data_IF_468787987203
#
_entry.id   IF_468787987203
#
_cell.length_a   1.000
_cell.length_b   1.000
_cell.length_c   1.000
_cell.angle_alpha   90.00
_cell.angle_beta   90.00
_cell.angle_gamma   90.00
#
_symmetry.space_group_name_H-M   'P 1'
#
loop_
_entity.id
_entity.type
_entity.pdbx_description
1 polymer ?
#
# COMPACT_ATOMS: atom_id res chain seq x y z
N UNK A 1 4.28 -12.28 4.73
CA UNK A 1 4.60 -11.53 6.52
C UNK A 1 4.24 -10.69 6.85
N UNK A 2 3.07 -10.57 7.92
CA UNK A 2 2.85 -9.34 8.36
C UNK A 2 3.26 -8.22 8.70
N UNK A 3 2.38 -6.84 7.42
CA UNK A 3 3.43 -5.55 7.91
C UNK A 3 3.97 -4.90 9.72
N UNK A 4 2.80 -5.70 10.60
CA UNK A 4 2.94 -5.39 11.86
C UNK A 4 4.01 -5.63 12.68
N UNK A 5 5.12 -6.45 12.33
CA UNK A 5 6.20 -7.11 12.92
C UNK A 5 7.32 -6.01 12.53
N UNK A 6 7.47 -4.97 11.25
CA UNK A 6 8.37 -4.72 10.98
C UNK A 6 8.58 -2.56 12.41
N UNK A 7 9.81 -2.76 12.36
CA UNK A 7 10.28 -1.81 13.29
C UNK A 7 9.73 -0.06 13.12
N UNK A 8 10.47 -0.55 11.50
CA UNK A 8 10.32 0.92 11.07
C UNK A 8 8.78 1.21 10.69
N UNK A 9 7.97 0.34 10.02
CA UNK A 9 6.58 0.55 9.93
C UNK A 9 6.16 1.42 11.07
N UNK A 10 6.48 1.30 12.30
CA UNK A 10 5.69 1.64 13.66
C UNK A 10 6.32 2.71 14.10
N UNK A 11 7.70 2.62 13.51
CA UNK A 11 8.28 3.90 14.00
C UNK A 11 7.85 5.11 13.41
N UNK A 12 8.21 6.72 14.05
CA UNK A 12 7.89 8.38 13.52
C UNK A 12 8.93 8.46 12.90
N UNK A 13 10.16 7.99 12.17
CA UNK A 13 10.71 7.78 11.12
C UNK A 13 10.77 6.87 10.00
N UNK A 14 9.39 6.61 9.92
CA UNK A 14 9.04 5.66 8.64
C UNK A 14 9.07 6.26 7.33
N UNK A 15 8.29 7.78 7.40
CA UNK A 15 8.27 8.40 5.66
C UNK A 15 9.51 9.16 5.68
N UNK A 16 10.60 9.22 6.53
CA UNK A 16 11.67 9.78 6.58
C UNK A 16 12.55 8.73 5.46
N UNK A 17 12.50 7.68 6.25
CA UNK A 17 13.46 6.37 5.74
C UNK A 17 12.89 5.83 4.11
N UNK A 18 11.22 6.31 4.50
CA UNK A 18 10.85 5.66 2.80
C UNK A 18 11.37 7.09 1.99
N UNK A 19 11.35 8.19 2.14
CA UNK A 19 11.52 9.13 1.08
C UNK A 19 13.38 8.67 0.77
N UNK A 20 14.24 8.43 1.85
CA UNK A 20 15.85 8.35 1.55
C UNK A 20 15.60 6.85 0.93
N UNK A 21 14.97 5.89 0.91
CA UNK A 21 15.12 4.67 0.12
C UNK A 21 14.39 4.63 -1.30
N UNK A 22 13.29 5.78 -1.62
CA UNK A 22 13.17 5.87 -2.60
C UNK A 22 14.56 6.87 -3.53
N UNK A 23 14.96 7.61 -2.87
CA UNK A 23 16.67 8.03 -3.50
C UNK A 23 17.25 7.23 -4.01
N UNK A 24 17.35 5.87 -3.46
CA UNK A 24 18.01 5.03 -3.64
C UNK A 24 19.46 5.36 -3.00
N UNK A 25 19.24 6.08 -1.29
CA UNK A 25 20.73 5.46 -0.95
C UNK A 25 21.05 3.96 -0.28
N UNK A 26 22.51 4.23 0.32
CA UNK A 26 22.67 2.98 0.43
C UNK A 26 22.33 2.62 1.78
N UNK A 27 21.73 1.12 2.18
CA UNK A 27 21.08 1.23 3.35
C UNK A 27 22.04 1.60 4.81
N UNK A 28 23.36 1.18 4.57
CA UNK A 28 24.14 1.38 5.90
C UNK A 28 24.05 2.85 5.74
N UNK A 29 24.24 3.66 4.81
CA UNK A 29 23.77 5.10 4.94
C UNK A 29 22.45 5.72 5.42
N UNK A 30 21.59 5.21 5.36
CA UNK A 30 20.02 5.31 5.88
C UNK A 30 20.25 4.84 7.34
N UNK A 31 20.71 3.63 8.09
CA UNK A 31 20.99 3.32 9.32
C UNK A 31 22.18 4.08 9.95
N UNK A 32 23.04 4.57 9.64
CA UNK A 32 23.80 5.60 10.25
C UNK A 32 23.01 6.83 10.85
N UNK A 33 22.27 7.31 9.79
CA UNK A 33 21.55 8.50 10.31
C UNK A 33 19.97 8.32 11.59
N UNK A 34 19.98 7.03 11.31
CA UNK A 34 19.22 6.62 12.53
C UNK A 34 19.28 5.89 13.44
N UNK A 35 20.63 5.05 13.68
CA UNK A 35 21.19 4.11 14.56
C UNK A 35 20.80 4.87 16.48
N UNK A 36 21.08 5.65 16.53
CA UNK A 36 21.09 6.91 18.16
C UNK A 36 19.60 6.23 18.40
N UNK A 37 18.47 6.81 17.62
CA UNK A 37 17.25 7.15 17.30
C UNK A 37 16.18 5.68 17.83
N UNK A 38 16.57 4.53 16.82
CA UNK A 38 16.23 3.11 17.10
C UNK A 38 16.73 2.37 18.35
N UNK A 39 17.95 2.99 19.02
CA UNK A 39 19.09 2.80 20.29
C UNK A 39 19.23 1.52 19.70
N UNK A 40 19.64 1.11 18.79
CA UNK A 40 20.28 -0.75 18.37
C UNK A 40 21.45 -0.88 17.34
N UNK A 41 22.12 -2.00 16.98
CA UNK A 41 23.43 -1.86 16.66
C UNK A 41 23.24 -1.42 15.15
N UNK A 42 23.81 -1.00 14.58
CA UNK A 42 24.03 -0.26 13.24
C UNK A 42 23.88 -1.27 11.78
N UNK A 43 23.97 -2.79 12.19
CA UNK A 43 23.64 -3.64 11.41
C UNK A 43 22.34 -4.54 11.25
N UNK A 44 21.58 -4.10 12.79
CA UNK A 44 20.54 -4.63 12.56
C UNK A 44 19.70 -4.38 12.37
N UNK A 45 19.85 -2.60 12.29
CA UNK A 45 19.00 -1.48 11.59
C UNK A 45 19.14 -1.48 10.07
N UNK A 46 19.98 -2.29 9.17
CA UNK A 46 20.33 -2.33 8.08
C UNK A 46 19.68 -2.74 7.61
N UNK A 47 19.76 -4.17 8.54
CA UNK A 47 18.80 -5.41 8.20
C UNK A 47 17.42 -4.77 8.05
N UNK A 48 17.23 -3.79 9.35
CA UNK A 48 15.49 -4.06 9.55
C UNK A 48 14.81 -3.04 7.94
N UNK A 49 15.99 -1.80 8.03
CA UNK A 49 15.69 -1.54 6.49
C UNK A 49 15.33 -1.97 5.12
N UNK A 50 16.20 -3.47 5.08
CA UNK A 50 16.43 -3.64 4.14
C UNK A 50 14.96 -4.83 4.18
N UNK A 51 14.47 -5.28 5.17
CA UNK A 51 13.24 -5.46 5.54
C UNK A 51 12.43 -5.06 4.94
N UNK A 52 12.10 -4.08 5.59
CA UNK A 52 10.92 -2.55 5.44
C UNK A 52 11.32 -2.40 3.69
N UNK A 53 12.05 -1.72 2.70
CA UNK A 53 12.55 -2.03 1.50
C UNK A 53 11.28 -3.00 0.99
N UNK A 54 11.21 -4.55 1.68
CA UNK A 54 10.46 -5.13 0.41
C UNK A 54 8.97 -5.28 0.85
N UNK A 55 8.61 -4.36 2.06
CA UNK A 55 7.11 -3.76 2.15
C UNK A 55 6.89 -2.33 1.61
N UNK A 56 8.09 -1.30 1.25
CA UNK A 56 7.72 -0.15 0.36
C UNK A 56 7.82 -0.51 -0.95
N UNK A 57 6.28 -0.33 -1.27
CA UNK A 57 5.71 -0.60 -2.97
C UNK A 57 5.81 1.46 -3.31
N UNK A 58 6.65 1.76 -3.85
CA UNK A 58 6.53 2.73 -4.57
C UNK A 58 5.63 3.27 -5.26
N UNK A 59 4.68 3.83 -4.89
CA UNK A 59 3.37 4.40 -6.00
C UNK A 59 3.71 4.49 -7.04
N UNK A 60 3.28 3.89 -8.35
CA UNK A 60 3.17 3.99 -9.54
C UNK A 60 2.68 6.08 -9.71
N UNK A 61 2.81 6.79 -10.80
CA UNK A 61 2.63 8.15 -10.84
C UNK A 61 1.26 8.45 -11.30
N UNK A 62 0.71 7.42 -11.63
CA UNK A 62 -0.74 7.31 -11.68
C UNK A 62 -1.51 6.71 -10.37
N UNK A 63 -0.80 5.65 -9.43
CA UNK A 63 -1.36 5.50 -8.51
C UNK A 63 -1.19 6.94 -7.41
N UNK A 64 -0.32 7.93 -7.43
CA UNK A 64 0.22 8.93 -6.92
C UNK A 64 -0.78 9.88 -7.26
N UNK A 65 -0.96 10.21 -8.74
CA UNK A 65 -2.24 11.08 -9.09
C UNK A 65 -3.27 11.19 -8.38
N UNK A 66 -4.33 9.39 -8.67
CA UNK A 66 -5.34 8.80 -7.98
C UNK A 66 -5.22 9.35 -6.68
N UNK A 67 -4.33 9.03 -5.63
CA UNK A 67 -4.25 9.51 -4.11
C UNK A 67 -4.15 10.82 -3.98
N UNK A 68 -3.69 11.78 -4.36
CA UNK A 68 -3.64 13.07 -4.57
C UNK A 68 -5.45 13.69 -5.07
N UNK A 69 -5.84 12.90 -5.53
CA UNK A 69 -6.77 13.20 -6.37
C UNK A 69 -8.38 13.10 -5.42
N UNK A 70 -8.12 12.13 -4.67
CA UNK A 70 -8.54 11.70 -3.65
C UNK A 70 -8.76 12.36 -2.06
N UNK A 71 -7.41 12.74 -1.98
CA UNK A 71 -7.05 13.68 -0.64
C UNK A 71 -7.76 15.12 -1.08
N UNK A 72 -7.84 15.66 -2.30
CA UNK A 72 -8.81 16.87 -2.68
C UNK A 72 -9.87 16.86 -2.39
N UNK A 73 -10.79 15.32 -2.38
CA UNK A 73 -11.83 15.35 -2.13
C UNK A 73 -12.66 15.32 -3.48
N UNK A 74 -11.68 15.12 -4.83
CA UNK A 74 -11.99 15.46 -6.23
C UNK A 74 -12.48 13.75 -6.90
N UNK A 75 -12.27 13.03 -6.00
CA UNK A 75 -12.78 11.58 -6.80
C UNK A 75 -13.51 10.73 -5.70
N UNK A 76 -14.20 10.39 -5.48
CA UNK A 76 -15.16 9.84 -4.47
C UNK A 76 -14.88 7.99 -3.64
N UNK A 77 -14.74 7.60 -2.55
CA UNK A 77 -14.19 6.06 -2.41
C UNK A 77 -14.70 5.31 -3.49
N UNK A 78 -16.09 5.16 -4.16
CA UNK A 78 -16.28 3.87 -5.21
C UNK A 78 -15.50 4.27 -6.44
N UNK A 79 -15.06 5.58 -6.54
CA UNK A 79 -14.42 5.61 -7.96
C UNK A 79 -13.44 4.81 -7.69
N UNK A 80 -12.30 5.33 -6.63
CA UNK A 80 -11.10 4.57 -6.09
C UNK A 80 -10.85 3.10 -6.27
N UNK A 81 -12.20 2.24 -5.21
CA UNK A 81 -12.77 0.72 -5.65
C UNK A 81 -12.52 0.41 -7.13
N UNK A 82 -13.57 1.14 -7.72
CA UNK A 82 -13.23 0.84 -8.90
C UNK A 82 -12.01 0.68 -9.67
N UNK A 83 -10.77 1.41 -9.71
CA UNK A 83 -9.36 1.72 -10.57
C UNK A 83 -8.92 0.86 -9.48
N UNK A 84 -8.90 0.85 -8.69
CA UNK A 84 -7.79 -0.97 -7.62
C UNK A 84 -8.50 -1.78 -7.97
N UNK A 85 -9.97 -2.40 -7.96
CA UNK A 85 -10.44 -3.45 -8.74
C UNK A 85 -9.97 -3.60 -10.33
N UNK A 86 -9.56 -2.87 -11.50
CA UNK A 86 -9.54 -2.97 -12.63
C UNK A 86 -7.94 -3.86 -12.62
N UNK A 87 -6.99 -2.72 -12.02
CA UNK A 87 -5.89 -2.77 -12.03
C UNK A 87 -5.31 -4.24 -11.16
N UNK A 88 -6.10 -4.48 -10.02
CA UNK A 88 -5.61 -5.81 -9.24
C UNK A 88 -5.87 -6.82 -10.48
N UNK A 89 -7.39 -6.62 -11.40
CA UNK A 89 -7.39 -7.91 -11.82
C UNK A 89 -6.89 -7.96 -13.57
N UNK A 90 -5.90 -6.30 -13.83
CA UNK A 90 -5.12 -6.25 -14.87
C UNK A 90 -3.91 -7.40 -14.35
N UNK A 91 -3.43 -7.16 -13.64
CA UNK A 91 -2.14 -7.54 -12.87
C UNK A 91 -2.48 -9.16 -12.55
N UNK A 92 -3.47 -9.37 -12.33
CA UNK A 92 -3.71 -11.14 -12.22
C UNK A 92 -3.63 -11.59 -13.62
N UNK A 93 -4.13 -11.19 -14.72
CA UNK A 93 -4.72 -11.48 -16.03
C UNK A 93 -2.70 -11.64 -16.79
N UNK A 94 -2.10 -10.67 -16.16
CA UNK A 94 -0.92 -10.57 -16.31
C UNK A 94 0.49 -11.26 -15.94
N UNK A 95 -0.34 -11.72 -14.68
CA UNK A 95 1.08 -12.19 -13.84
C UNK A 95 -0.28 -13.45 -12.80
N UNK A 96 -0.44 -14.45 -13.84
CA UNK A 96 -1.56 -15.61 -13.42
C UNK A 96 -0.93 -16.69 -12.42
N UNK A 97 0.56 -16.57 -12.50
CA UNK A 97 1.11 -17.66 -11.61
C UNK A 97 1.55 -16.91 -10.36
N UNK A 98 1.29 -15.80 -9.83
CA UNK A 98 1.42 -15.14 -9.16
C UNK A 98 0.17 -14.67 -7.96
N UNK A 99 -0.91 -15.33 -8.49
CA UNK A 99 -2.41 -15.07 -7.99
C UNK A 99 -2.18 -16.20 -6.61
N UNK A 100 -2.45 -15.61 -5.75
CA UNK A 100 -2.64 -16.20 -4.35
C UNK A 100 -4.40 -16.05 -4.05
N UNK A 101 -4.83 -17.31 -3.17
CA UNK A 101 -6.19 -17.49 -3.05
C UNK A 101 -6.79 -16.27 -2.45
N UNK A 102 -5.89 -15.09 -1.31
CA UNK A 102 -6.20 -14.26 -0.66
C UNK A 102 -6.60 -13.23 -1.99
N UNK A 103 -6.08 -12.90 -2.74
CA UNK A 103 -6.25 -12.17 -3.88
C UNK A 103 -7.74 -12.10 -4.29
N UNK A 104 -8.07 -13.71 -4.59
CA UNK A 104 -9.34 -13.98 -5.24
C UNK A 104 -10.40 -13.13 -4.43
N UNK A 105 -10.16 -13.91 -3.14
CA UNK A 105 -10.70 -13.69 -1.69
C UNK A 105 -11.40 -11.90 -1.64
N UNK A 106 -10.23 -11.43 -1.33
CA UNK A 106 -10.14 -9.55 -1.35
C UNK A 106 -10.92 -9.31 -2.75
N UNK A 107 -11.07 -9.68 -4.12
CA UNK A 107 -11.51 -9.20 -5.13
C UNK A 107 -12.96 -9.43 -4.73
N UNK A 108 -13.50 -11.01 -4.80
CA UNK A 108 -14.76 -11.14 -4.10
C UNK A 108 -15.59 -10.65 -3.36
N UNK A 109 -14.67 -10.11 -2.14
CA UNK A 109 -15.52 -9.33 -0.83
C UNK A 109 -15.51 -7.81 -1.61
N UNK A 110 -15.01 -7.26 -2.43
CA UNK A 110 -15.27 -5.84 -3.30
C UNK A 110 -15.83 -6.10 -4.06
N UNK A 111 -16.39 -7.41 -5.29
CA UNK A 111 -17.66 -7.37 -5.33
C UNK A 111 -19.11 -7.64 -5.01
N UNK A 112 -18.79 -8.20 -4.18
CA UNK A 112 -20.11 -8.52 -2.81
C UNK A 112 -20.13 -6.82 -2.47
N UNK A 113 -19.45 -6.43 -2.04
CA UNK A 113 -19.85 -4.80 -1.72
C UNK A 113 -20.32 -4.07 -2.39
N UNK A 114 -20.06 -4.03 -3.66
CA UNK A 114 -20.43 -3.34 -4.26
C UNK A 114 -21.74 -3.66 -5.28
N UNK A 115 -22.09 -4.97 -5.05
CA UNK A 115 -23.59 -5.76 -5.42
C UNK A 115 -24.58 -5.25 -3.66
N UNK A 116 -24.00 -5.06 -2.76
CA UNK A 116 -25.10 -5.10 -1.20
C UNK A 116 -25.10 -3.04 -1.46
N UNK A 117 -24.04 -2.34 -2.30
CA UNK A 117 -23.86 -0.81 -1.81
C UNK A 117 -25.36 -0.53 -3.00
N UNK A 118 -24.97 -1.38 -4.40
CA UNK A 118 -26.02 -1.06 -5.31
C UNK A 118 -27.10 -1.43 -5.29
N UNK A 119 -27.96 -2.64 -4.39
CA UNK A 119 -28.85 -2.74 -3.61
C UNK A 119 -29.66 -1.81 -3.12
N UNK A 120 -28.33 -1.60 -1.98
CA UNK A 120 -28.79 -0.43 -0.93
C UNK A 120 -29.83 1.31 -1.65
N UNK A 121 -28.96 1.51 -2.52
CA UNK A 121 -28.94 2.48 -3.32
C UNK A 121 -30.29 2.16 -4.17
N UNK A 122 -30.73 1.33 -5.11
CA UNK A 122 -31.80 0.68 -5.38
C UNK A 122 -32.81 0.71 -4.55
N UNK A 123 -33.40 0.74 -3.45
CA UNK A 123 -34.00 0.45 -2.16
C UNK A 123 -34.37 1.87 -1.36
N UNK A 124 -33.43 3.02 -2.37
CA UNK A 124 -33.63 4.68 -1.70
C UNK A 124 -33.92 5.42 -2.92
N UNK A 125 -34.11 4.47 -4.16
CA UNK A 125 -35.48 5.38 -5.11
C UNK A 125 -36.97 5.24 -4.56
N UNK A 126 -36.84 6.03 -3.73
CA UNK A 126 -38.70 6.59 -3.34
C UNK A 126 -39.15 7.63 -4.54
N UNK A 127 -40.06 6.82 -5.10
CA UNK A 127 -41.39 8.37 -5.87
C UNK A 127 -41.35 9.73 -5.53
#
# INVERSE_FOLDING_TARGET
>A
MSHYACRICRSSYRKEIEQLLSQKLPFRNIARRFVNTFSINLHALEQSINCHRKHFKELSKQEKELLESYKKGGVTNDEVERVIAARAFENMLMNPQRLKFKDFISVQRLIVRKGNLNNKLAGYRWE
#
